data_IF_812588965122
#
_entry.id   IF_812588965122
#
_cell.length_a   1.000
_cell.length_b   1.000
_cell.length_c   1.000
_cell.angle_alpha   90.00
_cell.angle_beta   90.00
_cell.angle_gamma   90.00
#
_symmetry.space_group_name_H-M   'P 1'
#
loop_
_entity.id
_entity.type
_entity.pdbx_description
1 polymer ?
#
# COMPACT_ATOMS: atom_id res chain seq x y z
N UNK A 1 3.44 -8.93 0.33
CA UNK A 1 2.93 -8.99 -1.11
C UNK A 1 2.80 -10.66 -0.69
N UNK A 2 1.49 -11.09 -0.99
CA UNK A 2 1.06 -12.48 -1.08
C UNK A 2 1.77 -13.73 -1.98
N UNK A 3 2.30 -13.34 -3.49
CA UNK A 3 2.39 -13.53 -4.59
C UNK A 3 2.17 -12.22 -5.59
N UNK A 4 2.64 -12.77 -7.00
CA UNK A 4 2.51 -11.99 -8.38
C UNK A 4 1.75 -12.61 -9.31
N UNK A 5 1.08 -11.65 -9.67
CA UNK A 5 0.09 -11.54 -10.99
C UNK A 5 -0.92 -11.20 -10.94
N UNK A 6 -1.94 -11.11 -11.41
CA UNK A 6 -3.62 -10.46 -11.93
C UNK A 6 -4.17 -11.36 -12.40
N UNK A 7 -6.12 -10.87 -11.72
CA UNK A 7 -6.69 -11.69 -12.16
C UNK A 7 -8.30 -11.06 -12.42
N UNK A 8 -9.35 -11.28 -13.47
CA UNK A 8 -10.43 -10.55 -13.35
C UNK A 8 -11.39 -11.99 -12.78
N UNK A 9 -12.22 -11.51 -12.41
CA UNK A 9 -13.54 -12.12 -11.61
C UNK A 9 -14.93 -12.19 -12.40
N UNK A 10 -15.41 -12.92 -13.18
CA UNK A 10 -16.80 -12.60 -14.47
C UNK A 10 -17.54 -13.81 -14.36
N UNK A 11 -18.69 -13.24 -15.14
CA UNK A 11 -19.15 -14.91 -15.69
C UNK A 11 -18.38 -15.56 -16.62
N UNK A 12 -18.98 -16.81 -16.71
CA UNK A 12 -18.00 -18.01 -17.24
C UNK A 12 -17.88 -17.47 -18.90
N UNK A 13 -19.20 -17.34 -19.48
CA UNK A 13 -19.08 -16.61 -20.97
C UNK A 13 -18.18 -14.93 -21.17
N UNK A 14 -18.01 -14.70 -20.09
CA UNK A 14 -16.71 -13.45 -20.42
C UNK A 14 -15.45 -13.78 -19.88
N UNK A 15 -15.14 -14.82 -19.29
CA UNK A 15 -14.18 -15.66 -18.91
C UNK A 15 -13.63 -16.46 -20.37
N UNK A 16 -14.10 -16.77 -20.97
CA UNK A 16 -14.04 -18.06 -21.97
C UNK A 16 -13.84 -16.84 -22.84
N UNK A 17 -14.43 -15.73 -23.51
CA UNK A 17 -14.30 -14.44 -24.45
C UNK A 17 -12.87 -13.53 -24.13
N UNK A 18 -12.72 -13.69 -23.12
CA UNK A 18 -11.49 -12.85 -22.78
C UNK A 18 -9.97 -13.75 -22.49
N UNK A 19 -10.02 -15.08 -22.41
CA UNK A 19 -9.46 -16.28 -22.61
C UNK A 19 -8.66 -16.13 -24.42
N UNK A 20 -9.76 -16.03 -25.20
CA UNK A 20 -9.75 -15.99 -26.64
C UNK A 20 -9.34 -14.59 -27.57
N UNK A 21 -9.55 -13.67 -26.48
CA UNK A 21 -9.31 -12.11 -26.69
C UNK A 21 -8.22 -10.98 -26.47
N UNK A 22 -7.94 -12.04 -25.58
CA UNK A 22 -7.34 -10.98 -24.41
C UNK A 22 -5.65 -11.17 -25.10
N UNK A 23 -4.80 -10.17 -25.88
CA UNK A 23 -3.73 -10.09 -26.30
C UNK A 23 -2.78 -10.64 -24.91
N UNK A 24 -2.85 -9.63 -23.35
CA UNK A 24 -1.53 -10.29 -22.22
C UNK A 24 -1.96 -11.84 -21.56
N UNK A 25 -3.36 -11.98 -22.00
CA UNK A 25 -3.51 -13.76 -22.13
C UNK A 25 -2.94 -14.24 -22.71
N UNK A 26 -3.08 -14.44 -24.49
CA UNK A 26 -2.99 -15.12 -25.32
C UNK A 26 -1.33 -15.52 -25.56
N UNK A 27 -0.44 -13.98 -25.58
CA UNK A 27 0.74 -13.67 -25.95
C UNK A 27 1.91 -13.69 -24.95
N UNK A 28 1.66 -14.56 -23.20
CA UNK A 28 2.35 -14.38 -22.41
C UNK A 28 2.26 -16.01 -21.98
N UNK A 29 3.58 -16.12 -20.91
CA UNK A 29 3.48 -17.42 -20.30
C UNK A 29 2.43 -17.53 -19.10
N UNK A 30 2.27 -18.75 -19.00
CA UNK A 30 1.69 -19.00 -17.73
C UNK A 30 2.23 -18.57 -16.23
N UNK A 31 1.66 -18.23 -15.64
CA UNK A 31 2.13 -17.93 -13.69
C UNK A 31 3.04 -19.20 -13.74
N UNK A 32 3.87 -19.23 -12.82
CA UNK A 32 4.36 -20.42 -12.25
C UNK A 32 3.54 -21.27 -10.96
N UNK A 33 3.75 -22.46 -11.49
CA UNK A 33 2.89 -23.34 -10.50
C UNK A 33 3.04 -22.71 -8.55
N UNK A 34 4.29 -22.49 -9.02
CA UNK A 34 4.46 -21.95 -7.27
C UNK A 34 3.94 -20.82 -6.74
N UNK A 35 4.03 -19.95 -7.58
CA UNK A 35 3.12 -18.36 -7.23
C UNK A 35 1.67 -18.48 -7.42
N UNK A 36 1.49 -19.39 -8.58
CA UNK A 36 -0.25 -19.84 -8.00
C UNK A 36 -0.66 -20.62 -6.68
N UNK A 37 0.25 -21.14 -6.57
CA UNK A 37 0.00 -21.63 -4.85
C UNK A 37 0.31 -20.87 -3.76
N UNK A 38 1.26 -19.98 -3.83
CA UNK A 38 1.35 -19.07 -2.89
C UNK A 38 0.27 -17.77 -2.66
N UNK A 39 -0.51 -17.72 -4.35
CA UNK A 39 -1.41 -16.77 -3.87
C UNK A 39 -2.82 -17.17 -3.38
N UNK A 40 -3.04 -18.72 -4.13
CA UNK A 40 -4.47 -19.75 -3.42
C UNK A 40 -3.98 -19.28 -1.79
N UNK A 41 -3.30 -19.63 -0.95
CA UNK A 41 -3.22 -19.50 0.28
C UNK A 41 -2.98 -18.18 0.90
N UNK A 42 -2.53 -17.30 0.07
CA UNK A 42 -2.79 -15.94 0.43
C UNK A 42 -4.24 -15.29 0.31
N UNK A 43 -4.84 -15.86 -0.30
CA UNK A 43 -7.11 -15.72 -0.78
C UNK A 43 -7.59 -16.49 0.36
N UNK A 44 -6.98 -17.98 0.63
CA UNK A 44 -7.36 -18.24 1.74
C UNK A 44 -7.55 -17.85 3.31
N UNK A 45 -6.47 -17.44 3.49
CA UNK A 45 -5.60 -16.74 4.96
C UNK A 45 -6.05 -15.01 4.83
N UNK A 46 -6.37 -15.10 3.83
CA UNK A 46 -7.23 -13.28 4.07
C UNK A 46 -8.76 -13.60 4.02
N UNK A 47 -9.44 -14.62 3.57
CA UNK A 47 -10.99 -14.87 3.88
C UNK A 47 -10.79 -15.17 4.99
N UNK A 48 -10.00 -15.68 6.16
CA UNK A 48 -10.78 -16.07 7.20
C UNK A 48 -10.03 -15.03 8.46
N UNK A 49 -9.26 -14.15 7.92
CA UNK A 49 -8.64 -12.39 7.86
C UNK A 49 -9.47 -11.58 8.90
N UNK A 50 -10.26 -12.03 9.67
CA UNK A 50 -11.43 -10.70 10.42
C UNK A 50 -10.40 -9.58 11.63
N UNK A 51 -9.78 -10.85 12.35
CA UNK A 51 -9.06 -10.07 13.19
C UNK A 51 -7.59 -9.15 13.06
N UNK A 52 -6.95 -9.46 11.69
CA UNK A 52 -5.95 -8.43 10.90
C UNK A 52 -6.39 -7.63 10.71
N UNK A 53 -8.11 -7.52 9.93
CA UNK A 53 -8.33 -6.23 9.07
C UNK A 53 -8.83 -5.22 10.40
N UNK A 54 -9.41 -5.37 11.02
CA UNK A 54 -9.49 -4.96 12.45
C UNK A 54 -8.45 -4.11 12.89
N UNK A 55 -7.26 -5.48 13.38
CA UNK A 55 -5.83 -4.64 13.40
C UNK A 55 -5.47 -3.12 12.56
N UNK A 56 -5.61 -3.62 11.17
CA UNK A 56 -5.16 -2.83 10.19
C UNK A 56 -6.29 -1.39 10.27
N UNK A 57 -6.91 -1.21 10.75
CA UNK A 57 -8.14 -0.39 10.93
C UNK A 57 -7.67 0.67 12.08
N UNK A 58 -7.31 0.01 12.89
CA UNK A 58 -6.93 0.43 14.45
C UNK A 58 -5.59 1.08 14.23
N UNK A 59 -4.67 0.68 13.31
CA UNK A 59 -3.37 0.71 12.87
C UNK A 59 -3.77 2.59 12.34
N UNK A 60 -3.95 2.35 11.25
CA UNK A 60 -4.69 3.28 10.41
C UNK A 60 -5.17 4.20 10.61
N UNK A 61 -6.38 3.96 12.05
CA UNK A 61 -6.83 5.76 13.06
C UNK A 61 -6.07 5.59 13.78
N UNK A 62 -4.76 5.40 14.04
CA UNK A 62 -3.97 5.96 15.21
C UNK A 62 -2.73 6.41 14.63
N UNK A 63 -2.23 6.49 13.39
CA UNK A 63 -1.46 6.86 12.68
C UNK A 63 -2.08 8.07 12.28
N UNK A 64 -3.23 8.35 11.54
CA UNK A 64 -4.20 9.63 10.93
C UNK A 64 -4.32 10.67 11.73
N UNK A 65 -4.75 9.99 13.19
CA UNK A 65 -5.01 10.87 14.32
C UNK A 65 -3.30 11.66 14.77
N UNK A 66 -2.44 10.96 15.03
CA UNK A 66 -1.23 11.18 15.40
C UNK A 66 -0.32 12.12 14.33
N UNK A 67 -0.65 11.68 13.15
CA UNK A 67 0.17 12.87 12.33
C UNK A 67 -1.02 14.35 12.36
N UNK A 68 -2.01 13.83 12.08
CA UNK A 68 -2.74 15.15 12.66
C UNK A 68 -2.67 15.93 13.54
N UNK A 69 -2.68 15.19 14.68
CA UNK A 69 -2.36 16.02 15.91
C UNK A 69 -0.77 16.58 16.26
N UNK A 70 0.07 16.12 15.46
CA UNK A 70 1.55 16.51 15.42
C UNK A 70 1.54 17.89 13.74
N UNK A 71 0.13 18.09 13.51
CA UNK A 71 0.14 19.25 12.43
C UNK A 71 1.03 18.97 10.98
N UNK A 72 0.35 17.71 10.25
CA UNK A 72 0.80 17.08 8.75
C UNK A 72 -0.69 16.94 8.39
N UNK A 73 -0.45 18.06 7.44
CA UNK A 73 -1.71 17.38 6.25
C UNK A 73 -1.71 16.03 5.74
N UNK A 74 -2.50 15.45 5.68
CA UNK A 74 -3.21 14.36 5.08
C UNK A 74 -4.01 13.89 4.45
N UNK A 75 -4.03 13.73 3.29
CA UNK A 75 -5.49 13.49 2.36
C UNK A 75 -6.73 12.65 3.09
N UNK A 76 -7.41 13.41 3.27
CA UNK A 76 -9.26 12.73 3.80
C UNK A 76 -9.08 11.03 3.37
N UNK A 77 -9.94 10.26 4.38
CA UNK A 77 -10.17 9.22 4.01
C UNK A 77 -9.74 7.99 5.44
N UNK A 78 -10.44 6.85 4.97
CA UNK A 78 -9.84 5.72 6.34
C UNK A 78 -8.67 4.80 5.62
N UNK A 79 -7.99 4.95 4.24
CA UNK A 79 -7.81 4.20 4.13
C UNK A 79 -6.29 3.92 4.64
N UNK A 80 -5.83 2.23 4.55
CA UNK A 80 -4.84 2.10 5.08
C UNK A 80 -3.21 2.43 4.54
N UNK A 81 -3.79 3.37 3.22
CA UNK A 81 -2.27 3.79 2.28
C UNK A 81 -2.37 5.48 2.61
N UNK A 82 -2.29 5.83 3.75
CA UNK A 82 -1.88 7.47 4.43
C UNK A 82 -0.94 8.24 3.29
N UNK A 83 -1.61 9.11 2.88
CA UNK A 83 -0.67 10.18 1.97
C UNK A 83 -0.35 11.41 2.82
N UNK A 84 1.18 11.87 2.90
CA UNK A 84 1.40 12.58 3.85
C UNK A 84 1.98 13.57 3.05
N UNK A 85 1.53 14.96 2.70
CA UNK A 85 1.09 15.92 2.05
C UNK A 85 2.40 16.99 1.75
N UNK A 86 3.54 16.78 1.27
CA UNK A 86 4.47 17.80 1.16
C UNK A 86 4.61 18.90 0.39
N UNK A 87 3.75 18.91 -0.46
CA UNK A 87 3.83 19.22 -2.02
C UNK A 87 4.92 19.91 -3.00
N UNK A 88 5.94 19.79 -2.38
CA UNK A 88 7.47 19.98 -3.08
C UNK A 88 8.22 18.53 -2.78
N UNK A 89 8.54 18.22 -4.31
CA UNK A 89 9.32 17.24 -4.49
C UNK A 89 10.85 17.13 -3.47
N UNK A 90 11.52 17.66 -3.55
CA UNK A 90 12.68 18.26 -2.89
C UNK A 90 12.64 17.97 -1.20
N UNK A 91 11.37 18.42 -0.70
CA UNK A 91 11.19 18.57 0.55
C UNK A 91 10.81 16.96 1.21
N UNK A 92 10.18 16.63 0.44
CA UNK A 92 9.49 15.00 0.50
C UNK A 92 11.00 14.05 0.50
N UNK A 93 11.49 14.24 -0.79
CA UNK A 93 12.83 13.09 -1.00
C UNK A 93 13.75 13.36 0.39
N UNK A 94 14.05 14.57 1.27
CA UNK A 94 14.85 14.88 2.14
C UNK A 94 13.52 14.53 2.92
N UNK A 95 13.00 14.68 3.84
CA UNK A 95 12.13 13.79 4.51
C UNK A 95 12.41 12.22 4.59
N UNK A 96 12.20 11.59 3.11
CA UNK A 96 12.18 10.03 3.83
C UNK A 96 13.88 9.87 3.31
N UNK A 97 14.69 10.36 3.36
CA UNK A 97 15.94 10.32 3.38
C UNK A 97 16.03 10.16 4.88
N UNK A 98 15.84 11.55 5.97
CA UNK A 98 15.95 11.54 7.06
C UNK A 98 15.12 10.46 7.88
N UNK A 99 13.65 10.01 7.45
CA UNK A 99 12.87 8.94 8.19
C UNK A 99 14.22 7.71 7.80
N UNK A 100 14.41 6.98 6.91
CA UNK A 100 15.21 6.06 6.66
C UNK A 100 16.62 5.78 7.49
N UNK A 101 17.05 7.26 7.97
CA UNK A 101 18.55 7.24 8.92
C UNK A 101 17.43 7.26 10.18
N UNK A 102 16.66 7.17 10.74
CA UNK A 102 15.74 6.63 11.94
C UNK A 102 15.53 5.67 11.79
N UNK A 103 15.71 4.68 10.92
CA UNK A 103 15.43 3.57 11.22
C UNK A 103 13.95 2.95 10.34
N UNK A 104 13.29 3.83 9.54
CA UNK A 104 11.51 4.13 9.12
C UNK A 104 11.76 4.12 7.48
N UNK A 105 11.73 3.05 6.50
CA UNK A 105 11.70 3.28 5.01
C UNK A 105 10.07 3.46 5.28
N UNK A 106 10.61 5.17 4.14
CA UNK A 106 9.35 5.23 3.62
C UNK A 106 9.99 5.92 2.16
N UNK A 107 9.46 6.11 1.06
CA UNK A 107 9.57 6.75 0.21
C UNK A 107 7.94 8.12 -0.77
N UNK A 108 9.19 8.62 -0.78
CA UNK A 108 8.29 10.25 -1.53
C UNK A 108 8.11 10.15 -3.08
N UNK A 109 7.10 10.18 -3.27
CA UNK A 109 6.29 9.87 -4.38
C UNK A 109 6.01 11.58 -5.05
N UNK A 110 7.08 12.39 -6.20
CA UNK A 110 6.40 13.19 -7.17
C UNK A 110 6.57 12.71 -8.40
N UNK A 111 6.29 14.22 -8.88
CA UNK A 111 6.14 14.38 -10.48
C UNK A 111 7.43 13.10 -11.15
N UNK A 112 7.16 12.46 -12.50
CA UNK A 112 5.79 12.44 -12.84
C UNK A 112 4.44 11.60 -12.52
N UNK A 113 4.96 10.75 -11.19
CA UNK A 113 3.77 9.28 -10.44
C UNK A 113 3.08 10.09 -9.64
N UNK A 114 2.87 11.52 -9.60
CA UNK A 114 1.81 12.34 -9.17
C UNK A 114 2.20 13.90 -9.37
N UNK A 115 0.87 14.50 -10.01
CA UNK A 115 1.06 15.84 -10.49
C UNK A 115 1.89 16.75 -9.73
N UNK A 116 2.55 17.67 -9.96
CA UNK A 116 3.62 18.92 -9.82
C UNK A 116 2.66 19.61 -9.06
N UNK A 117 3.58 19.97 -7.76
CA UNK A 117 3.08 20.90 -6.32
C UNK A 117 1.82 19.44 -5.99
N UNK A 118 2.31 18.66 -5.71
CA UNK A 118 1.71 17.31 -5.26
C UNK A 118 2.44 16.12 -4.46
N UNK A 119 3.78 16.73 -4.25
CA UNK A 119 4.68 15.88 -3.80
C UNK A 119 4.12 15.28 -2.27
N UNK A 120 4.15 13.41 -2.13
CA UNK A 120 3.77 13.19 -0.84
C UNK A 120 4.70 12.12 -0.62
N UNK A 121 4.52 11.98 0.98
CA UNK A 121 4.87 10.40 1.44
C UNK A 121 3.89 9.39 1.13
N UNK A 122 3.79 8.21 0.68
CA UNK A 122 2.72 7.34 1.27
C UNK A 122 3.03 6.10 1.89
N UNK A 123 2.61 6.31 3.19
CA UNK A 123 2.95 5.27 4.11
C UNK A 123 2.01 4.49 3.80
N UNK A 124 2.09 2.93 4.43
CA UNK A 124 1.48 1.75 3.83
C UNK A 124 0.93 1.02 4.96
N UNK A 125 0.09 1.22 6.03
CA UNK A 125 -0.17 0.06 7.58
C UNK A 125 -0.31 -1.09 6.77
N UNK A 126 0.39 -1.77 8.33
CA UNK A 126 0.14 -3.17 8.24
C UNK A 126 -1.07 -3.74 9.06
N UNK A 127 -1.56 -4.81 9.45
CA UNK A 127 -2.22 -5.68 10.87
C UNK A 127 -0.88 -5.80 11.28
N UNK A 128 0.58 -6.28 10.57
CA UNK A 128 1.39 -6.80 11.38
C UNK A 128 2.75 -5.53 12.21
N UNK A 129 2.10 -4.37 11.98
CA UNK A 129 2.28 -3.53 13.24
C UNK A 129 2.17 -3.61 14.33
N UNK A 130 2.63 -2.80 15.42
CA UNK A 130 1.74 -3.17 16.69
C UNK A 130 1.62 -1.07 16.84
N UNK A 131 1.47 -0.69 17.98
CA UNK A 131 1.24 -0.05 18.16
C UNK A 131 2.47 1.38 18.35
N UNK A 132 3.47 0.70 18.67
CA UNK A 132 4.73 1.28 19.51
C UNK A 132 5.25 1.25 17.85
N UNK A 133 4.92 0.34 16.58
CA UNK A 133 6.14 0.66 15.28
C UNK A 133 5.02 1.99 14.82
N UNK A 134 3.53 2.37 15.03
CA UNK A 134 3.22 3.78 14.53
C UNK A 134 3.61 4.71 15.06
N UNK A 135 4.05 4.51 16.33
CA UNK A 135 4.32 5.79 17.22
C UNK A 135 5.51 6.20 16.32
N UNK A 136 6.46 4.96 16.79
CA UNK A 136 7.99 5.23 16.18
C UNK A 136 8.11 5.44 14.69
N UNK A 137 6.82 5.66 13.83
CA UNK A 137 6.73 6.29 12.84
C UNK A 137 6.84 7.56 12.79
N UNK A 138 5.51 7.96 13.44
CA UNK A 138 5.24 8.95 13.71
C UNK A 138 6.41 9.99 14.01
N UNK A 139 7.00 9.73 15.33
CA UNK A 139 8.32 10.30 15.84
C UNK A 139 9.70 10.74 14.65
N UNK A 140 9.76 9.87 13.59
CA UNK A 140 10.00 10.01 12.47
C UNK A 140 9.85 10.73 11.39
N UNK A 141 9.09 11.33 11.32
CA UNK A 141 8.41 12.60 10.86
C UNK A 141 8.66 14.04 11.44
N UNK A 142 8.71 14.27 12.91
CA UNK A 142 9.07 15.37 13.91
C UNK A 142 10.23 15.34 13.67
#
# INVERSE_FOLDING_TARGET
GGASGGYISAHAEIVELLRQRSRPYLFSNAVAPSVVAGSIAALDLVAASADQREALRRNTALFRQRMTDEGFDLLPGEHPITPVMFGEAALAARTADAMLRHGVYVIAFSYPVVPQGKARIRVQLSAAHSAADVETCVQAFV
#
